data_IF_041258193644
#
_entry.id   IF_041258193644
#
_cell.length_a   1.000
_cell.length_b   1.000
_cell.length_c   1.000
_cell.angle_alpha   90.00
_cell.angle_beta   90.00
_cell.angle_gamma   90.00
#
_symmetry.space_group_name_H-M   'P 1'
#
loop_
_entity.id
_entity.type
_entity.pdbx_description
1 polymer ?
#
# COMPACT_ATOMS: atom_id res chain seq x y z
N UNK A 1 -35.66 -5.27 52.72
CA UNK A 1 -34.45 -5.83 52.44
C UNK A 1 -34.19 -5.87 50.68
N UNK A 2 -34.94 -5.09 50.01
CA UNK A 2 -34.51 -5.82 48.65
C UNK A 2 -34.28 -4.64 47.81
N UNK A 3 -33.14 -4.04 47.78
CA UNK A 3 -32.72 -3.21 47.10
C UNK A 3 -31.26 -3.07 46.68
N UNK A 4 -30.62 -3.85 46.90
CA UNK A 4 -28.91 -4.42 46.83
C UNK A 4 -28.91 -5.54 45.55
N UNK A 5 -30.47 -6.31 44.80
CA UNK A 5 -30.39 -7.36 44.25
C UNK A 5 -29.98 -7.32 42.50
N UNK A 6 -30.44 -5.60 42.04
CA UNK A 6 -30.06 -5.48 41.09
C UNK A 6 -29.10 -4.61 40.41
N UNK A 7 -27.95 -4.24 41.53
CA UNK A 7 -27.03 -3.54 41.28
C UNK A 7 -25.85 -4.86 40.58
N UNK A 8 -26.01 -6.19 41.54
CA UNK A 8 -24.81 -7.24 40.77
C UNK A 8 -24.86 -7.67 39.35
N UNK A 9 -26.38 -7.84 39.08
CA UNK A 9 -27.01 -8.01 37.76
C UNK A 9 -26.65 -7.04 36.32
N UNK A 10 -26.43 -5.68 36.86
CA UNK A 10 -26.01 -4.58 35.90
C UNK A 10 -24.75 -5.04 35.58
N UNK A 11 -23.72 -5.28 36.37
CA UNK A 11 -22.68 -5.56 36.40
C UNK A 11 -21.91 -6.65 35.80
N UNK A 12 -22.24 -7.33 35.87
CA UNK A 12 -21.76 -9.00 35.44
C UNK A 12 -22.23 -8.98 33.52
N UNK A 13 -23.28 -8.31 33.11
CA UNK A 13 -23.48 -8.13 31.87
C UNK A 13 -23.04 -7.15 31.45
N UNK A 14 -22.22 -6.18 31.65
CA UNK A 14 -21.20 -4.89 31.05
C UNK A 14 -20.16 -6.29 30.55
N UNK A 15 -19.71 -7.13 31.66
CA UNK A 15 -18.26 -7.59 31.67
C UNK A 15 -18.18 -8.55 31.08
N UNK A 16 -19.62 -9.48 30.32
CA UNK A 16 -19.51 -9.99 29.14
C UNK A 16 -19.82 -9.39 28.12
N UNK A 17 -20.16 -8.01 27.82
CA UNK A 17 -20.25 -7.74 26.52
C UNK A 17 -18.68 -6.83 26.18
N UNK A 18 -17.76 -6.31 27.30
CA UNK A 18 -16.58 -6.13 27.02
C UNK A 18 -15.62 -7.59 27.00
N UNK A 19 -15.69 -8.76 27.32
CA UNK A 19 -15.01 -9.76 26.93
C UNK A 19 -15.32 -10.21 25.25
N UNK A 20 -16.79 -9.95 24.84
CA UNK A 20 -17.41 -10.30 23.53
C UNK A 20 -16.41 -8.76 22.20
N UNK A 21 -16.19 -7.90 22.94
CA UNK A 21 -15.57 -7.01 21.99
C UNK A 21 -14.10 -7.05 21.78
N UNK A 22 -13.51 -8.23 22.29
CA UNK A 22 -11.96 -8.33 22.52
C UNK A 22 -11.31 -9.64 21.44
N UNK A 23 -12.33 -10.09 20.54
CA UNK A 23 -11.92 -11.32 19.88
C UNK A 23 -12.33 -11.11 18.21
N UNK A 24 -12.49 -9.49 18.17
CA UNK A 24 -12.49 -9.61 16.46
C UNK A 24 -11.52 -8.93 15.15
N UNK A 25 -10.37 -8.61 16.07
CA UNK A 25 -9.74 -8.16 15.56
C UNK A 25 -7.72 -8.95 15.36
N UNK A 26 -8.47 -10.59 15.42
CA UNK A 26 -6.69 -10.98 14.45
C UNK A 26 -7.42 -11.84 13.41
N UNK A 27 -8.27 -11.49 12.50
CA UNK A 27 -8.68 -11.76 11.07
C UNK A 27 -8.68 -10.99 9.73
N UNK A 28 -7.61 -10.54 10.01
CA UNK A 28 -6.60 -9.61 8.32
C UNK A 28 -5.36 -9.12 8.42
N UNK A 29 -4.33 -9.82 8.89
CA UNK A 29 -3.31 -9.56 8.48
C UNK A 29 -2.14 -11.17 8.16
N UNK A 30 -3.58 -12.26 7.86
CA UNK A 30 -2.73 -13.95 7.35
C UNK A 30 -3.14 -13.55 5.86
N UNK A 31 -2.00 -13.50 5.02
CA UNK A 31 -2.05 -14.11 3.38
C UNK A 31 -3.58 -14.02 2.69
N UNK A 32 -3.54 -13.13 2.16
CA UNK A 32 -3.75 -13.22 0.83
C UNK A 32 -2.76 -13.99 0.13
N UNK A 33 -3.11 -15.38 -0.50
CA UNK A 33 -1.76 -16.16 -1.24
C UNK A 33 -2.71 -15.12 -2.86
N UNK A 34 -2.16 -14.42 -3.18
CA UNK A 34 -1.89 -13.52 -3.86
C UNK A 34 -1.89 -14.18 -5.38
N UNK A 35 -2.70 -15.01 -5.76
CA UNK A 35 -1.65 -15.65 -7.65
C UNK A 35 -1.88 -14.56 -8.09
N UNK A 36 -1.23 -13.24 -7.81
CA UNK A 36 -0.88 -12.17 -8.66
C UNK A 36 -0.95 -13.25 -10.60
N UNK A 37 -1.55 -12.21 -11.49
CA UNK A 37 -1.56 -12.55 -12.62
C UNK A 37 -0.56 -11.46 -13.45
N UNK A 38 0.28 -11.34 -14.54
CA UNK A 38 0.83 -10.71 -15.37
C UNK A 38 -0.44 -9.73 -15.41
N UNK A 39 -1.20 -9.66 -15.83
CA UNK A 39 -2.17 -8.95 -15.78
C UNK A 39 -2.38 -7.61 -15.08
N UNK A 40 -2.67 -8.44 -13.51
CA UNK A 40 -2.74 -7.86 -12.51
C UNK A 40 -1.73 -6.95 -11.84
N UNK A 41 -0.32 -7.60 -12.05
CA UNK A 41 0.56 -6.56 -12.02
C UNK A 41 0.46 -5.05 -12.95
N UNK A 42 0.29 -5.67 -14.06
CA UNK A 42 0.35 -4.44 -15.08
C UNK A 42 -0.89 -3.25 -14.73
N UNK A 43 -1.97 -3.74 -14.28
CA UNK A 43 -3.22 -2.76 -13.53
C UNK A 43 -3.22 -2.24 -12.76
N UNK A 44 -2.86 -2.68 -11.80
CA UNK A 44 -2.07 -2.34 -10.26
C UNK A 44 -0.83 -1.01 -10.41
N UNK A 45 0.06 -1.77 -11.58
CA UNK A 45 0.94 -0.67 -11.26
C UNK A 45 0.92 0.43 -12.74
N UNK A 46 -0.19 0.59 -13.77
CA UNK A 46 -0.90 1.37 -13.97
C UNK A 46 -1.33 2.51 -12.85
N UNK A 47 -1.87 1.96 -11.72
CA UNK A 47 -2.71 3.04 -11.23
C UNK A 47 -1.72 3.66 -10.47
N UNK A 48 -0.36 3.15 -10.06
CA UNK A 48 -0.08 3.93 -9.47
C UNK A 48 1.00 4.71 -10.45
N UNK A 49 1.22 4.61 -11.07
CA UNK A 49 1.87 5.81 -12.31
C UNK A 49 0.85 6.58 -12.60
N UNK A 50 -0.28 6.40 -13.17
CA UNK A 50 -1.38 7.19 -12.98
C UNK A 50 -1.47 8.23 -12.02
N UNK A 51 -0.90 7.57 -10.55
CA UNK A 51 -1.40 8.74 -9.30
C UNK A 51 0.17 9.37 -9.22
N UNK A 52 0.98 9.16 -9.83
CA UNK A 52 2.26 9.85 -9.59
C UNK A 52 3.02 9.14 -8.41
N UNK A 53 2.26 7.91 -7.73
CA UNK A 53 3.13 7.08 -7.41
C UNK A 53 4.39 5.88 -8.04
N UNK A 54 5.49 6.72 -7.92
CA UNK A 54 6.31 5.97 -9.19
C UNK A 54 6.90 4.90 -8.53
N UNK A 55 7.96 5.27 -7.22
CA UNK A 55 7.94 4.35 -6.66
C UNK A 55 7.52 2.86 -6.44
N UNK A 56 6.19 2.76 -6.20
CA UNK A 56 5.23 1.92 -5.89
C UNK A 56 5.22 0.96 -6.71
N UNK A 57 4.83 1.99 -7.88
CA UNK A 57 4.76 1.38 -9.76
C UNK A 57 6.38 -0.06 -9.91
N UNK A 58 7.49 1.08 -9.56
CA UNK A 58 8.35 0.13 -9.91
C UNK A 58 8.92 -0.85 -8.86
N UNK A 59 8.21 -0.97 -7.72
CA UNK A 59 8.91 -1.58 -6.93
C UNK A 59 8.00 -3.36 -7.06
N UNK A 60 6.72 -2.57 -7.65
CA UNK A 60 4.85 -3.45 -8.24
C UNK A 60 5.85 -4.14 -9.45
N UNK A 61 6.42 -3.73 -10.44
CA UNK A 61 6.83 -4.68 -11.78
C UNK A 61 8.31 -4.81 -11.21
N UNK A 62 8.81 -4.63 -10.66
CA UNK A 62 10.56 -5.69 -10.14
C UNK A 62 10.17 -6.88 -9.41
N UNK A 63 8.84 -6.52 -8.57
CA UNK A 63 8.18 -8.25 -7.95
C UNK A 63 7.93 -9.29 -9.03
N UNK A 64 7.37 -8.46 -10.09
CA UNK A 64 6.20 -8.81 -11.14
C UNK A 64 7.78 -9.57 -12.27
N UNK A 65 8.83 -8.67 -12.59
CA UNK A 65 9.93 -9.42 -13.38
C UNK A 65 10.77 -10.77 -12.44
N UNK A 66 10.52 -10.80 -11.19
CA UNK A 66 10.95 -11.37 -10.76
C UNK A 66 10.45 -13.48 -10.85
N UNK A 67 9.00 -12.88 -10.56
CA UNK A 67 8.00 -14.38 -11.51
C UNK A 67 8.13 -14.45 -13.07
N UNK A 68 7.97 -13.69 -13.52
CA UNK A 68 8.01 -13.43 -15.05
C UNK A 68 8.89 -12.60 -15.91
N UNK A 69 10.72 -13.23 -15.84
CA UNK A 69 11.18 -12.47 -16.30
C UNK A 69 11.42 -12.15 -17.68
N UNK A 70 11.02 -12.42 -18.62
CA UNK A 70 10.41 -11.54 -19.98
C UNK A 70 9.53 -11.38 -20.59
N UNK A 71 8.75 -10.97 -19.36
CA UNK A 71 7.14 -10.31 -19.60
C UNK A 71 8.04 -8.57 -20.40
N UNK A 72 7.45 -8.24 -21.58
CA UNK A 72 8.13 -6.93 -22.27
C UNK A 72 7.04 -6.28 -21.95
N UNK A 73 6.08 -6.24 -21.46
CA UNK A 73 4.50 -5.16 -20.64
C UNK A 73 5.55 -4.74 -19.80
N UNK A 74 5.46 -5.88 -18.78
CA UNK A 74 6.11 -5.30 -17.15
C UNK A 74 7.30 -4.83 -17.70
N UNK A 75 8.48 -4.86 -18.47
CA UNK A 75 9.53 -4.61 -18.57
C UNK A 75 9.69 -3.03 -18.98
N UNK A 76 8.34 -3.01 -20.11
CA UNK A 76 8.02 -1.71 -20.63
C UNK A 76 7.66 -0.38 -19.34
N UNK A 77 6.83 -0.98 -18.15
CA UNK A 77 6.17 0.04 -17.37
C UNK A 77 7.50 0.36 -16.63
N UNK A 78 8.43 -0.98 -16.13
CA UNK A 78 9.22 -0.45 -15.52
C UNK A 78 10.40 0.19 -15.84
N UNK A 79 10.55 0.84 -17.04
CA UNK A 79 11.53 1.17 -17.70
C UNK A 79 10.83 2.85 -17.61
N UNK A 80 9.26 3.27 -17.95
CA UNK A 80 8.55 4.50 -18.11
C UNK A 80 8.61 5.07 -16.62
N UNK A 81 7.83 4.11 -15.26
CA UNK A 81 8.24 4.34 -14.21
C UNK A 81 9.54 4.73 -13.59
N UNK A 82 10.26 4.14 -13.83
CA UNK A 82 11.93 4.75 -13.49
C UNK A 82 12.07 5.66 -14.31
N UNK A 83 12.01 6.67 -15.64
CA UNK A 83 12.70 7.93 -16.18
C UNK A 83 11.14 8.97 -15.51
N UNK A 84 10.11 8.22 -15.14
CA UNK A 84 9.61 9.62 -14.60
C UNK A 84 9.98 9.58 -12.99
N UNK A 85 10.05 9.08 -12.01
CA UNK A 85 10.65 9.00 -10.82
C UNK A 85 12.12 9.59 -11.00
N UNK A 86 13.00 9.27 -12.25
CA UNK A 86 14.16 10.08 -12.42
C UNK A 86 14.31 11.40 -12.62
N UNK A 87 13.35 11.69 -13.24
CA UNK A 87 12.59 13.08 -13.77
C UNK A 87 12.17 13.98 -12.08
N UNK A 88 11.32 13.90 -11.86
CA UNK A 88 10.66 14.04 -10.81
C UNK A 88 11.49 14.36 -9.35
N UNK A 89 12.47 13.65 -8.97
CA UNK A 89 13.78 13.45 -8.11
C UNK A 89 14.73 15.07 -8.75
N UNK A 90 15.12 14.91 -10.37
CA UNK A 90 15.74 16.13 -9.99
C UNK A 90 15.35 17.66 -10.39
N UNK A 91 14.54 17.50 -10.59
CA UNK A 91 13.32 18.53 -10.27
C UNK A 91 13.23 19.43 -8.71
N UNK A 92 13.36 18.39 -8.37
CA UNK A 92 13.54 18.40 -6.92
C UNK A 92 14.86 18.61 -5.63
N UNK A 93 16.19 18.72 -7.10
CA UNK A 93 17.38 18.68 -6.81
C UNK A 93 17.24 20.72 -7.14
N UNK A 94 17.75 21.33 -5.58
CA UNK A 94 17.62 23.14 -5.67
C UNK A 94 19.09 22.88 -7.00
N UNK A 95 19.87 22.09 -6.91
CA UNK A 95 21.36 22.35 -7.98
C UNK A 95 20.76 22.42 -8.85
N UNK A 96 19.82 21.63 -9.60
CA UNK A 96 19.68 21.66 -10.80
C UNK A 96 19.07 22.62 -11.44
N UNK A 97 18.06 23.02 -10.92
CA UNK A 97 17.54 24.45 -10.84
C UNK A 97 18.56 25.43 -10.90
N UNK A 98 19.34 25.79 -9.66
CA UNK A 98 20.09 27.22 -9.92
C UNK A 98 20.90 26.50 -10.95
N UNK A 99 21.43 25.56 -11.76
CA UNK A 99 22.16 25.57 -13.24
C UNK A 99 21.48 26.07 -14.27
N UNK A 100 20.44 25.58 -14.04
CA UNK A 100 19.42 26.09 -15.28
C UNK A 100 19.06 27.46 -15.15
N UNK A 101 19.07 28.06 -14.50
CA UNK A 101 18.75 29.67 -14.17
C UNK A 101 20.21 30.42 -14.36
N UNK A 102 21.32 29.58 -14.24
CA UNK A 102 22.39 30.25 -14.73
C UNK A 102 22.65 30.57 -16.12
N UNK A 103 21.76 29.68 -16.33
CA UNK A 103 21.86 29.35 -17.88
C UNK A 103 21.16 30.11 -18.99
N UNK A 104 20.34 31.02 -18.60
CA UNK A 104 19.29 31.85 -19.53
C UNK A 104 19.93 33.27 -19.03
#
# INVERSE_FOLDING_TARGET
MFRTFTLKLAFSVVCAISLLHIHSLEVTAAETLELSSQTQVLEDGKVHEQSGRWIEAINLYEQGLKKWPEDSDIKYHLRVSKIHFGIERRYEDDSFENDLLRQS
#
